data_IF_909188847760
#
_entry.id   IF_909188847760
#
_cell.length_a   1.000
_cell.length_b   1.000
_cell.length_c   1.000
_cell.angle_alpha   90.00
_cell.angle_beta   90.00
_cell.angle_gamma   90.00
#
_symmetry.space_group_name_H-M   'P 1'
#
loop_
_entity.id
_entity.type
_entity.pdbx_description
1 polymer ?
2 non-polymer ?
3 non-polymer ?
4 non-polymer ?
5 water ?
#
# COMPACT_ATOMS: atom_id res chain seq x y z
N UNK A 18 -20.55 -5.59 -12.50
CA UNK A 18 -20.85 -4.21 -12.13
C UNK A 18 -21.10 -4.05 -10.65
N UNK A 19 -22.17 -4.72 -10.15
CA UNK A 19 -22.56 -4.66 -8.73
C UNK A 19 -21.49 -5.32 -7.84
N UNK A 20 -20.85 -6.41 -8.33
CA UNK A 20 -19.82 -7.10 -7.56
C UNK A 20 -18.58 -6.22 -7.43
N UNK A 21 -18.24 -5.46 -8.50
CA UNK A 21 -17.12 -4.51 -8.50
C UNK A 21 -17.37 -3.35 -7.54
N UNK A 22 -18.63 -2.88 -7.45
CA UNK A 22 -18.98 -1.77 -6.56
C UNK A 22 -18.79 -2.19 -5.09
N UNK A 23 -19.22 -3.42 -4.76
CA UNK A 23 -19.09 -3.95 -3.39
C UNK A 23 -17.62 -4.09 -3.04
N UNK A 24 -16.82 -4.61 -3.99
CA UNK A 24 -15.39 -4.82 -3.79
C UNK A 24 -14.67 -3.48 -3.63
N UNK A 25 -14.97 -2.51 -4.53
CA UNK A 25 -14.39 -1.15 -4.46
C UNK A 25 -14.60 -0.55 -3.07
N UNK A 26 -15.84 -0.58 -2.57
CA UNK A 26 -16.16 -0.03 -1.25
C UNK A 26 -15.40 -0.76 -0.15
N UNK A 27 -15.26 -2.09 -0.24
CA UNK A 27 -14.53 -2.83 0.78
C UNK A 27 -13.03 -2.45 0.76
N UNK A 28 -12.44 -2.29 -0.43
CA UNK A 28 -11.04 -1.93 -0.57
C UNK A 28 -10.81 -0.54 0.01
N UNK A 29 -11.70 0.40 -0.29
CA UNK A 29 -11.56 1.76 0.23
C UNK A 29 -11.71 1.77 1.75
N UNK A 30 -12.56 0.90 2.27
CA UNK A 30 -12.74 0.73 3.73
C UNK A 30 -11.47 0.25 4.39
N UNK A 31 -10.74 -0.64 3.73
CA UNK A 31 -9.45 -1.12 4.24
C UNK A 31 -8.41 0.04 4.13
N UNK A 32 -8.44 0.81 3.05
CA UNK A 32 -7.49 1.90 2.87
C UNK A 32 -7.80 3.03 3.85
N UNK A 33 -9.10 3.20 4.22
CA UNK A 33 -9.50 4.15 5.27
C UNK A 33 -8.87 3.76 6.60
N UNK A 34 -8.98 2.48 6.98
CA UNK A 34 -8.40 2.01 8.25
C UNK A 34 -6.86 2.15 8.21
N UNK A 35 -6.27 1.85 7.08
CA UNK A 35 -4.82 1.92 6.90
C UNK A 35 -4.30 3.37 7.12
N UNK A 36 -4.92 4.34 6.47
CA UNK A 36 -4.47 5.74 6.52
C UNK A 36 -4.61 6.40 7.92
N UNK A 37 -5.51 5.90 8.79
CA UNK A 37 -5.67 6.53 10.10
C UNK A 37 -4.73 5.90 11.14
N UNK A 38 -3.86 4.95 10.73
CA UNK A 38 -2.83 4.43 11.64
C UNK A 38 -1.64 5.40 11.66
N UNK A 39 -1.01 5.56 12.81
CA UNK A 39 0.16 6.44 12.96
C UNK A 39 1.36 5.98 12.08
N UNK A 40 1.53 4.68 11.87
CA UNK A 40 2.63 4.16 11.06
C UNK A 40 2.38 4.32 9.51
N UNK A 41 1.20 4.85 9.11
CA UNK A 41 0.86 4.97 7.70
C UNK A 41 1.38 6.23 7.05
N UNK A 42 1.73 7.26 7.82
CA UNK A 42 2.01 8.59 7.24
C UNK A 42 3.11 8.57 6.13
N UNK A 43 4.22 7.80 6.22
CA UNK A 43 5.23 7.86 5.15
C UNK A 43 4.74 7.24 3.82
N UNK A 44 3.68 6.42 3.89
CA UNK A 44 3.16 5.70 2.71
C UNK A 44 2.07 6.47 1.98
N UNK A 45 1.80 7.71 2.39
CA UNK A 45 0.73 8.50 1.82
C UNK A 45 1.12 9.19 0.54
N UNK A 46 2.42 9.22 0.19
CA UNK A 46 2.81 9.74 -1.10
C UNK A 46 4.06 8.99 -1.63
N UNK A 47 4.32 9.05 -2.97
CA UNK A 47 5.39 8.23 -3.54
C UNK A 47 6.77 8.76 -3.20
N UNK A 48 7.76 7.86 -3.12
CA UNK A 48 9.13 8.28 -2.83
C UNK A 48 9.69 9.12 -4.01
N UNK A 49 10.48 10.15 -3.72
CA UNK A 49 11.07 10.99 -4.76
C UNK A 49 12.54 10.65 -4.91
N UNK A 50 13.12 10.99 -6.06
CA UNK A 50 14.53 10.76 -6.31
C UNK A 50 15.42 11.66 -5.47
N UNK A 51 14.94 12.85 -5.06
CA UNK A 51 15.78 13.75 -4.25
C UNK A 51 16.10 13.11 -2.90
N UNK A 52 15.10 12.50 -2.25
CA UNK A 52 15.28 11.91 -0.94
C UNK A 52 15.88 10.49 -1.00
N UNK A 53 15.76 9.80 -2.16
CA UNK A 53 16.26 8.43 -2.31
C UNK A 53 16.66 8.20 -3.77
N UNK A 54 17.88 8.70 -4.17
CA UNK A 54 18.24 8.72 -5.62
C UNK A 54 18.27 7.37 -6.33
N UNK A 55 18.55 6.27 -5.61
CA UNK A 55 18.59 4.94 -6.26
C UNK A 55 17.35 4.12 -5.92
N UNK A 56 16.28 4.76 -5.39
CA UNK A 56 15.05 4.03 -5.02
C UNK A 56 14.46 3.27 -6.22
N UNK A 57 14.38 3.92 -7.37
CA UNK A 57 13.76 3.33 -8.55
C UNK A 57 14.74 2.44 -9.36
N UNK A 58 16.02 2.35 -8.95
CA UNK A 58 16.92 1.31 -9.48
C UNK A 58 16.61 -0.03 -8.79
N UNK A 59 16.12 0.03 -7.54
CA UNK A 59 15.83 -1.14 -6.70
C UNK A 59 14.35 -1.53 -6.79
N UNK A 60 13.44 -0.54 -6.74
CA UNK A 60 12.00 -0.77 -6.74
C UNK A 60 11.44 -0.57 -8.14
N UNK A 61 11.08 -1.66 -8.79
CA UNK A 61 10.60 -1.65 -10.17
C UNK A 61 9.10 -1.42 -10.29
N UNK A 62 8.30 -1.78 -9.26
CA UNK A 62 6.84 -1.60 -9.29
C UNK A 62 6.43 -0.86 -8.07
N UNK A 63 6.73 0.44 -8.02
CA UNK A 63 6.43 1.21 -6.82
C UNK A 63 4.94 1.42 -6.61
N UNK A 64 4.54 1.65 -5.36
CA UNK A 64 3.16 1.99 -5.06
C UNK A 64 3.08 2.70 -3.71
N UNK A 65 1.91 3.23 -3.39
CA UNK A 65 1.68 3.95 -2.17
C UNK A 65 0.19 3.98 -1.93
N UNK A 66 -0.27 4.54 -0.79
CA UNK A 66 -1.69 4.48 -0.40
C UNK A 66 -2.56 5.29 -1.36
N UNK A 67 -2.15 6.49 -1.73
CA UNK A 67 -2.92 7.39 -2.59
C UNK A 67 -3.08 6.80 -3.99
N UNK A 68 -2.01 6.19 -4.50
CA UNK A 68 -2.05 5.48 -5.78
C UNK A 68 -3.06 4.32 -5.73
N UNK A 69 -3.05 3.56 -4.66
CA UNK A 69 -3.97 2.43 -4.54
C UNK A 69 -5.41 2.91 -4.39
N UNK A 70 -5.61 4.04 -3.70
CA UNK A 70 -6.96 4.59 -3.50
C UNK A 70 -7.52 5.07 -4.81
N UNK A 71 -6.70 5.74 -5.63
CA UNK A 71 -7.12 6.20 -6.97
C UNK A 71 -7.53 5.03 -7.82
N UNK A 72 -6.65 4.00 -7.87
CA UNK A 72 -6.90 2.75 -8.63
C UNK A 72 -8.21 2.11 -8.19
N UNK A 73 -8.44 2.04 -6.86
CA UNK A 73 -9.66 1.46 -6.28
C UNK A 73 -10.87 2.25 -6.66
N UNK A 74 -10.82 3.60 -6.48
CA UNK A 74 -11.93 4.51 -6.87
C UNK A 74 -12.32 4.32 -8.33
N UNK A 75 -11.33 4.21 -9.22
CA UNK A 75 -11.57 4.11 -10.67
C UNK A 75 -12.08 2.70 -11.13
N UNK A 76 -12.10 1.71 -10.22
CA UNK A 76 -12.56 0.36 -10.54
C UNK A 76 -11.48 -0.53 -11.12
N UNK A 77 -10.18 -0.21 -10.88
CA UNK A 77 -9.07 -0.96 -11.48
C UNK A 77 -8.88 -2.36 -10.90
N UNK A 78 -9.33 -2.61 -9.66
CA UNK A 78 -9.17 -3.92 -9.04
C UNK A 78 -10.39 -4.76 -9.30
N UNK A 79 -10.25 -5.77 -10.15
CA UNK A 79 -11.35 -6.68 -10.51
C UNK A 79 -11.59 -7.68 -9.38
N UNK A 80 -10.54 -8.02 -8.61
CA UNK A 80 -10.65 -8.98 -7.52
C UNK A 80 -9.88 -8.52 -6.27
N UNK A 81 -10.22 -9.11 -5.13
CA UNK A 81 -9.57 -8.86 -3.85
C UNK A 81 -8.05 -9.12 -3.97
N UNK A 82 -7.68 -10.24 -4.61
CA UNK A 82 -6.25 -10.60 -4.79
C UNK A 82 -5.49 -9.54 -5.59
N UNK A 83 -6.11 -8.95 -6.65
CA UNK A 83 -5.45 -7.88 -7.42
C UNK A 83 -5.03 -6.76 -6.45
N UNK A 84 -5.92 -6.37 -5.52
CA UNK A 84 -5.59 -5.36 -4.51
C UNK A 84 -4.54 -5.88 -3.52
N UNK A 85 -4.72 -7.13 -3.05
CA UNK A 85 -3.80 -7.76 -2.09
C UNK A 85 -2.37 -7.81 -2.58
N UNK A 86 -2.17 -8.12 -3.88
CA UNK A 86 -0.84 -8.19 -4.48
C UNK A 86 -0.14 -6.83 -4.37
N UNK A 87 -0.84 -5.73 -4.67
CA UNK A 87 -0.23 -4.41 -4.60
C UNK A 87 -0.07 -3.94 -3.15
N UNK A 88 -1.05 -4.20 -2.30
CA UNK A 88 -0.94 -3.85 -0.88
C UNK A 88 0.30 -4.47 -0.29
N UNK A 89 0.49 -5.78 -0.49
CA UNK A 89 1.66 -6.50 0.00
C UNK A 89 2.94 -5.94 -0.62
N UNK A 90 2.90 -5.58 -1.91
CA UNK A 90 4.06 -5.01 -2.58
C UNK A 90 4.46 -3.67 -1.97
N UNK A 91 3.50 -2.85 -1.52
CA UNK A 91 3.87 -1.62 -0.83
C UNK A 91 4.83 -1.92 0.37
N UNK A 92 4.47 -2.91 1.16
CA UNK A 92 5.27 -3.29 2.34
C UNK A 92 6.57 -3.96 1.92
N UNK A 93 6.50 -4.89 0.92
CA UNK A 93 7.68 -5.62 0.47
C UNK A 93 8.70 -4.68 -0.20
N UNK A 94 8.23 -3.68 -0.97
CA UNK A 94 9.13 -2.72 -1.58
C UNK A 94 9.87 -1.98 -0.51
N UNK A 95 9.12 -1.52 0.49
CA UNK A 95 9.67 -0.76 1.59
C UNK A 95 10.77 -1.55 2.31
N UNK A 96 10.55 -2.83 2.63
CA UNK A 96 11.55 -3.61 3.35
C UNK A 96 12.72 -4.05 2.43
N UNK A 97 12.50 -4.09 1.10
CA UNK A 97 13.57 -4.43 0.17
C UNK A 97 14.59 -3.26 0.14
N UNK A 98 14.08 -2.02 0.08
CA UNK A 98 14.94 -0.84 -0.05
C UNK A 98 15.56 -0.41 1.28
N UNK A 99 14.78 -0.39 2.35
CA UNK A 99 15.20 0.19 3.63
C UNK A 99 15.82 -0.81 4.57
N UNK A 100 16.87 -0.39 5.30
CA UNK A 100 17.54 -1.22 6.29
C UNK A 100 16.63 -1.44 7.49
N UNK A 101 16.86 -2.50 8.29
CA UNK A 101 15.93 -2.79 9.39
C UNK A 101 15.86 -1.75 10.51
N UNK A 102 16.87 -0.89 10.65
CA UNK A 102 16.91 0.16 11.69
C UNK A 102 16.05 1.38 11.31
N UNK A 103 15.62 1.50 10.06
CA UNK A 103 14.86 2.67 9.62
C UNK A 103 13.43 2.62 10.10
N UNK A 104 12.83 3.79 10.24
CA UNK A 104 11.42 3.89 10.64
C UNK A 104 10.55 3.30 9.57
N UNK A 105 10.99 3.36 8.31
CA UNK A 105 10.20 2.87 7.19
C UNK A 105 10.03 1.37 7.28
N UNK A 106 11.14 0.66 7.47
CA UNK A 106 11.14 -0.80 7.61
C UNK A 106 10.26 -1.21 8.82
N UNK A 107 10.45 -0.53 9.95
CA UNK A 107 9.72 -0.82 11.18
C UNK A 107 8.20 -0.55 11.03
N UNK A 108 7.82 0.56 10.39
CA UNK A 108 6.40 0.90 10.18
C UNK A 108 5.74 -0.02 9.20
N UNK A 109 6.45 -0.44 8.16
CA UNK A 109 5.91 -1.39 7.19
C UNK A 109 5.47 -2.66 7.91
N UNK A 110 6.24 -3.10 8.89
CA UNK A 110 5.90 -4.30 9.65
C UNK A 110 4.75 -4.05 10.59
N UNK A 111 4.74 -2.92 11.29
CA UNK A 111 3.64 -2.59 12.20
C UNK A 111 2.34 -2.42 11.44
N UNK A 112 2.40 -1.66 10.36
CA UNK A 112 1.23 -1.37 9.55
C UNK A 112 0.69 -2.60 8.84
N UNK A 113 1.57 -3.42 8.25
CA UNK A 113 1.10 -4.65 7.60
C UNK A 113 0.43 -5.57 8.59
N UNK A 114 0.98 -5.70 9.80
CA UNK A 114 0.42 -6.60 10.84
C UNK A 114 -1.00 -6.10 11.21
N UNK A 115 -1.17 -4.74 11.32
CA UNK A 115 -2.46 -4.11 11.66
C UNK A 115 -3.51 -4.31 10.58
N UNK A 116 -3.14 -4.11 9.29
CA UNK A 116 -4.12 -4.13 8.21
C UNK A 116 -4.50 -5.55 7.76
N UNK A 117 -3.62 -6.54 7.91
CA UNK A 117 -3.86 -7.84 7.30
C UNK A 117 -5.23 -8.47 7.72
N UNK A 118 -5.68 -8.44 8.99
CA UNK A 118 -7.04 -8.96 9.28
C UNK A 118 -8.15 -8.21 8.52
N UNK A 119 -7.97 -6.89 8.28
CA UNK A 119 -8.98 -6.10 7.56
C UNK A 119 -8.99 -6.52 6.10
N UNK A 120 -7.80 -6.68 5.49
CA UNK A 120 -7.70 -7.15 4.12
C UNK A 120 -8.33 -8.56 3.98
N UNK A 121 -8.05 -9.45 4.95
CA UNK A 121 -8.54 -10.85 4.91
C UNK A 121 -10.05 -10.92 4.97
N UNK A 122 -10.69 -9.97 5.68
CA UNK A 122 -12.14 -9.94 5.83
C UNK A 122 -12.87 -9.43 4.56
N UNK A 123 -12.15 -8.91 3.55
CA UNK A 123 -12.78 -8.44 2.30
C UNK A 123 -13.56 -9.58 1.69
#
# INVERSE_FOLDING_TARGET
MHHHHHHSSGRENLYFQGHKEVQLKDQILGVLDYLEKQQSAWPFLKPVSLSEAPDYYDIIKEPTDILTMRRKARHGDYKTKEDFGIELKRMFDNCRLYNAPTTIYFKYANELQTLIWPKYEAI
#
